data_IF_741466776823
#
_entry.id   IF_741466776823
#
_cell.length_a   1.000
_cell.length_b   1.000
_cell.length_c   1.000
_cell.angle_alpha   90.00
_cell.angle_beta   90.00
_cell.angle_gamma   90.00
#
_symmetry.space_group_name_H-M   'P 1'
#
loop_
_entity.id
_entity.type
_entity.pdbx_description
1 polymer ?
#
# COMPACT_ATOMS: atom_id res chain seq x y z
N UNK A 1 22.40 31.69 -27.64
CA UNK A 1 21.04 31.72 -27.44
C UNK A 1 20.95 30.18 -27.62
N UNK A 2 20.45 29.58 -27.10
CA UNK A 2 20.36 28.20 -26.64
C UNK A 2 18.96 27.49 -26.36
N UNK A 3 18.72 27.09 -27.90
CA UNK A 3 17.06 26.70 -27.34
C UNK A 3 17.05 24.81 -26.66
N UNK A 4 17.03 24.81 -25.34
CA UNK A 4 16.15 23.32 -24.84
C UNK A 4 15.10 23.17 -25.87
N UNK A 5 15.45 22.11 -26.83
CA UNK A 5 14.65 21.27 -27.47
C UNK A 5 14.46 20.39 -26.36
N UNK A 6 13.19 20.32 -25.89
CA UNK A 6 12.57 18.99 -25.03
C UNK A 6 11.97 18.29 -26.36
N UNK A 7 12.72 17.48 -26.42
CA UNK A 7 12.32 16.37 -26.96
C UNK A 7 10.72 15.69 -26.19
N UNK A 8 9.67 16.04 -26.43
CA UNK A 8 8.68 15.70 -25.90
C UNK A 8 9.05 14.01 -26.71
N UNK A 9 9.14 13.02 -25.62
CA UNK A 9 9.11 11.32 -25.66
C UNK A 9 7.84 11.49 -26.39
N UNK A 10 7.11 10.98 -27.07
CA UNK A 10 5.78 10.50 -27.32
C UNK A 10 5.67 9.13 -27.18
N UNK A 11 5.08 9.05 -25.95
CA UNK A 11 4.62 7.41 -25.64
C UNK A 11 3.55 6.57 -26.45
N UNK A 12 3.23 5.87 -26.97
CA UNK A 12 1.89 4.98 -27.35
C UNK A 12 0.74 4.88 -26.80
N UNK A 13 0.23 5.05 -26.47
CA UNK A 13 -1.76 5.56 -25.86
C UNK A 13 -2.56 4.33 -26.61
N UNK A 14 -3.41 3.73 -25.90
CA UNK A 14 -4.51 3.01 -26.56
C UNK A 14 -5.65 4.41 -25.77
N UNK A 15 -5.94 5.47 -26.40
CA UNK A 15 -7.24 6.27 -26.36
C UNK A 15 -7.99 5.91 -25.91
N UNK A 16 -8.73 4.68 -26.88
CA UNK A 16 -9.82 4.41 -26.08
C UNK A 16 -10.83 3.79 -24.64
N UNK A 17 -9.14 2.64 -24.53
CA UNK A 17 -9.21 2.34 -23.56
C UNK A 17 -8.48 2.64 -22.42
N UNK A 18 -7.87 3.68 -22.32
CA UNK A 18 -7.66 5.11 -21.38
C UNK A 18 -8.82 5.46 -20.86
N UNK A 19 -9.43 6.02 -21.80
CA UNK A 19 -10.67 7.14 -21.79
C UNK A 19 -11.87 6.10 -20.98
N UNK A 20 -11.68 4.98 -21.33
CA UNK A 20 -12.77 3.69 -20.54
C UNK A 20 -12.21 3.45 -19.50
N UNK A 21 -11.20 3.47 -19.12
CA UNK A 21 -10.48 3.26 -17.52
C UNK A 21 -10.54 4.56 -17.05
N UNK A 22 -10.60 5.40 -17.31
CA UNK A 22 -10.67 7.05 -16.68
C UNK A 22 -12.27 6.86 -16.23
N UNK A 23 -13.20 6.82 -17.23
CA UNK A 23 -15.12 6.99 -16.74
C UNK A 23 -15.32 5.70 -15.60
N UNK A 24 -14.71 4.12 -15.88
CA UNK A 24 -14.60 3.19 -14.39
C UNK A 24 -14.59 3.92 -13.49
N UNK A 25 -13.18 4.53 -13.45
CA UNK A 25 -12.90 4.76 -12.04
C UNK A 25 -13.30 6.32 -11.45
N UNK A 26 -13.72 7.09 -12.11
CA UNK A 26 -14.85 8.15 -12.19
C UNK A 26 -16.04 7.85 -11.21
N UNK A 27 -16.62 6.52 -12.33
CA UNK A 27 -17.94 6.04 -11.42
C UNK A 27 -17.79 5.33 -10.38
N UNK A 28 -16.90 4.89 -9.97
CA UNK A 28 -16.25 3.93 -8.75
C UNK A 28 -15.87 5.03 -7.47
N UNK A 29 -15.75 6.04 -7.82
CA UNK A 29 -14.53 6.75 -6.76
C UNK A 29 -14.38 6.36 -5.78
N UNK A 30 -14.21 7.17 -4.75
CA UNK A 30 -13.24 6.82 -3.77
C UNK A 30 -13.84 6.72 -2.71
N UNK A 31 -15.12 6.46 -2.68
CA UNK A 31 -15.97 5.39 -1.75
C UNK A 31 -15.86 4.25 -1.73
N UNK A 32 -15.87 3.50 -3.47
CA UNK A 32 -15.74 2.33 -3.67
C UNK A 32 -14.15 1.94 -3.08
N UNK A 33 -12.93 2.68 -3.78
CA UNK A 33 -11.59 2.41 -2.74
C UNK A 33 -11.88 2.23 -1.40
N UNK A 34 -12.30 3.08 -0.73
CA UNK A 34 -12.74 2.53 0.78
C UNK A 34 -12.85 1.62 1.19
N UNK A 35 -14.43 1.20 0.20
CA UNK A 35 -15.08 -0.07 0.43
C UNK A 35 -14.34 -0.99 0.53
N UNK A 36 -13.79 -1.00 -1.02
CA UNK A 36 -12.77 -2.05 -1.13
C UNK A 36 -11.06 -2.52 0.20
N UNK A 37 -10.57 -1.50 0.24
CA UNK A 37 -10.14 -1.32 1.60
C UNK A 37 -10.61 -2.02 2.84
N UNK A 38 -11.42 -1.69 3.34
CA UNK A 38 -11.81 -1.78 4.61
C UNK A 38 -12.86 -3.39 4.25
N UNK A 39 -13.35 -3.86 3.08
CA UNK A 39 -14.42 -4.76 2.71
C UNK A 39 -13.97 -5.96 2.23
N UNK A 40 -13.32 -5.54 1.31
CA UNK A 40 -12.64 -6.78 0.20
C UNK A 40 -11.18 -7.24 0.83
N UNK A 41 -10.16 -6.00 1.02
CA UNK A 41 -8.69 -6.36 1.21
C UNK A 41 -8.73 -7.28 2.64
N UNK A 42 -8.13 -8.50 2.62
CA UNK A 42 -8.21 -9.65 3.69
C UNK A 42 -6.76 -8.87 4.64
N UNK A 43 -5.87 -8.18 4.17
CA UNK A 43 -4.55 -7.31 4.89
C UNK A 43 -5.41 -6.39 6.09
N UNK A 44 -6.56 -5.87 5.57
CA UNK A 44 -7.28 -4.60 6.56
C UNK A 44 -7.92 -5.52 7.68
N UNK A 45 -8.41 -7.07 7.52
CA UNK A 45 -9.15 -7.33 8.32
C UNK A 45 -7.97 -8.66 9.84
N UNK A 46 -6.39 -8.65 8.80
CA UNK A 46 -5.09 -8.56 9.53
C UNK A 46 -4.66 -7.98 10.60
N UNK A 47 -4.85 -6.66 10.33
CA UNK A 47 -4.29 -5.50 10.89
C UNK A 47 -5.53 -5.27 12.01
N UNK A 48 -7.26 -5.54 12.13
CA UNK A 48 -7.87 -5.49 13.03
C UNK A 48 -7.88 -6.31 13.56
N UNK A 49 -7.26 -7.74 13.33
CA UNK A 49 -7.37 -8.28 14.57
C UNK A 49 -6.18 -8.09 15.52
N UNK A 50 -4.83 -7.82 15.05
CA UNK A 50 -3.82 -7.38 15.83
C UNK A 50 -3.98 -5.46 16.72
N UNK A 51 -4.67 -4.89 15.95
CA UNK A 51 -5.19 -3.90 16.80
C UNK A 51 -6.57 -4.16 18.29
N UNK A 52 -7.10 -4.96 17.87
CA UNK A 52 -8.19 -5.47 18.64
C UNK A 52 -7.53 -6.45 19.91
N UNK A 53 -6.42 -7.11 19.50
CA UNK A 53 -5.63 -8.03 20.53
C UNK A 53 -4.57 -6.89 21.57
N UNK A 54 -3.77 -6.52 20.44
CA UNK A 54 -2.41 -5.68 20.94
C UNK A 54 -2.97 -4.38 22.14
N UNK A 55 -4.09 -3.87 22.25
CA UNK A 55 -4.42 -2.84 22.91
C UNK A 55 -3.37 -1.57 23.10
N UNK A 56 -2.59 -1.38 22.16
CA UNK A 56 -1.93 -0.49 21.76
C UNK A 56 -1.33 0.31 20.66
N UNK A 57 -2.52 1.77 20.67
CA UNK A 57 -2.27 2.30 19.52
C UNK A 57 -0.90 2.57 18.90
N UNK A 58 -0.06 2.78 19.87
CA UNK A 58 0.92 3.72 19.23
C UNK A 58 2.25 2.18 18.62
N UNK A 59 2.28 1.23 19.58
CA UNK A 59 2.92 -0.15 19.00
C UNK A 59 2.30 -0.72 17.69
N UNK A 60 0.93 -0.86 17.55
CA UNK A 60 0.27 -1.40 16.63
C UNK A 60 0.50 -0.24 15.60
N UNK A 61 0.56 0.90 15.86
CA UNK A 61 1.05 1.55 13.84
C UNK A 61 2.46 1.64 13.73
N UNK A 62 3.43 1.58 14.87
CA UNK A 62 4.46 1.04 14.88
C UNK A 62 5.22 -0.51 13.96
N UNK A 63 4.33 -1.19 14.54
CA UNK A 63 4.31 -2.54 13.64
C UNK A 63 4.04 -2.76 12.60
N UNK A 64 3.01 -2.08 12.59
CA UNK A 64 2.41 -1.96 10.72
C UNK A 64 3.30 -1.30 10.25
N UNK A 65 3.92 -0.26 10.28
CA UNK A 65 5.12 0.41 9.59
C UNK A 65 6.21 -0.73 9.23
N UNK A 66 6.92 -1.08 10.31
CA UNK A 66 8.03 -2.17 10.41
C UNK A 66 7.63 -3.63 9.38
N UNK A 67 6.36 -4.35 9.70
CA UNK A 67 6.09 -5.10 8.60
C UNK A 67 5.80 -5.08 7.39
N UNK A 68 5.09 -3.88 6.93
CA UNK A 68 5.33 -3.00 5.45
C UNK A 68 6.55 -3.20 4.99
N UNK A 69 7.68 -2.85 5.57
CA UNK A 69 9.40 -2.83 4.83
C UNK A 69 9.98 -4.05 4.70
N UNK A 70 9.32 -4.54 5.61
CA UNK A 70 9.77 -5.97 5.03
C UNK A 70 9.27 -6.72 4.05
N UNK A 71 7.82 -6.43 3.74
CA UNK A 71 6.69 -7.19 3.17
C UNK A 71 7.23 -6.90 1.33
N UNK A 72 8.34 -7.55 0.98
CA UNK A 72 8.73 -7.92 0.02
C UNK A 72 9.38 -9.12 -0.28
N UNK A 73 9.42 -10.00 -1.80
CA UNK A 73 10.07 -11.27 -1.97
C UNK A 73 9.31 -12.14 -1.23
N UNK A 74 8.11 -12.43 -0.45
CA UNK A 74 7.69 -13.39 0.42
C UNK A 74 7.67 -14.77 -0.36
N UNK A 75 7.69 -15.57 0.70
CA UNK A 75 7.49 -17.33 -0.25
C UNK A 75 6.19 -17.50 0.00
N UNK A 76 5.16 -16.86 0.70
CA UNK A 76 3.92 -17.16 0.80
C UNK A 76 3.17 -15.59 0.19
N UNK A 77 1.82 -15.92 0.15
CA UNK A 77 1.14 -15.13 -0.20
C UNK A 77 0.86 -13.60 1.08
N UNK A 78 0.46 -12.29 0.52
CA UNK A 78 0.44 -11.33 1.12
C UNK A 78 0.13 -11.40 2.27
N UNK A 79 -1.61 -11.82 1.82
CA UNK A 79 -2.37 -11.56 2.94
C UNK A 79 -2.24 -13.23 4.10
N UNK A 80 -1.78 -13.99 3.71
CA UNK A 80 -0.83 -15.03 4.38
C UNK A 80 -0.29 -14.50 5.18
N UNK A 81 0.64 -13.67 4.84
CA UNK A 81 1.71 -12.76 5.50
C UNK A 81 1.16 -11.92 6.45
N UNK A 82 0.58 -11.20 5.98
CA UNK A 82 -0.22 -10.01 7.24
C UNK A 82 -1.32 -10.84 8.23
N UNK A 83 -1.34 -11.99 8.18
CA UNK A 83 -2.40 -12.82 8.99
C UNK A 83 -1.06 -13.74 10.04
N UNK A 84 0.01 -14.20 9.50
CA UNK A 84 1.10 -14.67 9.95
C UNK A 84 1.95 -13.48 10.87
N UNK A 85 2.04 -12.14 10.42
CA UNK A 85 2.26 -10.96 11.70
C UNK A 85 1.19 -10.90 12.80
N UNK A 86 -0.36 -11.02 12.14
CA UNK A 86 -0.73 -10.33 13.11
C UNK A 86 -1.02 -11.36 14.19
N UNK A 87 -1.35 -12.35 14.06
CA UNK A 87 -1.53 -13.66 15.03
C UNK A 87 -0.14 -13.84 16.10
N UNK A 88 1.12 -14.03 15.73
CA UNK A 88 1.92 -13.81 16.07
C UNK A 88 2.30 -12.44 17.22
N UNK A 89 2.26 -11.14 17.36
CA UNK A 89 2.21 -10.14 17.83
C UNK A 89 1.07 -9.71 18.33
N UNK A 90 0.18 -10.14 17.86
CA UNK A 90 -1.29 -10.32 18.92
C UNK A 90 -0.79 -11.52 20.06
N UNK A 91 -0.35 -12.41 20.10
CA UNK A 91 0.02 -13.15 21.07
C UNK A 91 1.34 -12.88 22.28
N UNK A 92 2.38 -12.33 21.29
CA UNK A 92 3.55 -11.74 21.66
C UNK A 92 4.02 -10.23 21.60
N UNK A 93 2.84 -9.39 22.10
CA UNK A 93 3.77 -8.13 22.05
C UNK A 93 5.10 -7.65 22.57
N UNK A 94 5.53 -7.13 21.57
CA UNK A 94 6.87 -6.81 21.93
C UNK A 94 7.38 -5.39 22.55
N UNK A 95 8.14 -5.44 23.18
CA UNK A 95 9.21 -4.21 23.76
C UNK A 95 9.90 -3.40 22.98
N UNK A 96 10.78 -4.27 22.13
CA UNK A 96 11.71 -4.02 20.89
C UNK A 96 11.44 -4.67 19.67
N UNK A 97 11.19 -3.74 18.94
CA UNK A 97 10.37 -4.37 17.35
C UNK A 97 11.76 -4.94 16.85
N UNK A 98 13.15 -4.73 16.69
CA UNK A 98 14.13 -4.93 16.03
C UNK A 98 13.96 -6.85 16.70
N UNK A 99 14.53 -7.24 18.63
CA UNK A 99 14.50 -8.37 18.78
C UNK A 99 13.44 -9.26 18.38
N UNK A 100 12.34 -8.49 18.42
CA UNK A 100 11.16 -9.72 18.24
C UNK A 100 10.87 -10.10 16.92
N UNK A 101 11.44 -9.05 15.88
CA UNK A 101 12.08 -9.98 14.23
C UNK A 101 12.41 -10.22 14.39
N UNK A 102 13.78 -10.43 15.17
CA UNK A 102 14.92 -10.76 14.99
C UNK A 102 14.45 -12.38 15.26
N UNK A 103 13.52 -13.00 16.10
CA UNK A 103 12.88 -14.13 16.72
C UNK A 103 12.04 -14.39 15.76
N UNK A 104 10.84 -13.70 15.17
CA UNK A 104 9.34 -13.70 13.71
C UNK A 104 9.82 -14.04 12.71
N UNK A 105 11.02 -13.38 11.53
CA UNK A 105 10.95 -13.50 10.54
C UNK A 105 11.75 -14.82 10.15
N UNK A 106 12.79 -15.41 10.88
CA UNK A 106 13.77 -16.78 10.94
C UNK A 106 12.50 -18.24 10.82
N UNK A 107 11.44 -17.69 11.48
CA UNK A 107 10.63 -18.86 11.85
C UNK A 107 9.04 -18.84 11.43
N UNK A 108 9.37 -17.48 10.58
CA UNK A 108 8.08 -17.13 9.28
C UNK A 108 7.92 -17.94 8.46
N UNK A 109 6.55 -18.74 8.12
CA UNK A 109 6.28 -19.60 7.03
C UNK A 109 5.91 -18.76 5.39
N UNK A 110 5.62 -17.36 5.64
CA UNK A 110 5.65 -17.27 4.65
C UNK A 110 6.26 -16.17 4.09
N UNK A 111 7.33 -15.78 4.90
CA UNK A 111 8.07 -14.92 4.60
C UNK A 111 9.93 -15.10 4.98
N UNK A 112 10.28 -16.12 3.82
CA UNK A 112 11.34 -17.01 4.77
C UNK A 112 12.54 -16.60 3.83
N UNK A 113 12.26 -15.35 2.66
CA UNK A 113 13.04 -14.89 1.59
C UNK A 113 13.72 -13.66 2.45
N UNK A 114 15.61 -13.62 1.93
CA UNK A 114 15.78 -12.67 2.60
C UNK A 114 16.17 -12.01 3.63
N UNK A 115 15.90 -13.03 4.73
CA UNK A 115 16.34 -12.68 6.28
C UNK A 115 16.84 -12.05 6.72
N UNK A 116 17.97 -11.81 6.29
CA UNK A 116 18.90 -11.05 6.79
C UNK A 116 18.92 -9.59 6.34
N UNK A 117 18.67 -9.42 5.44
CA UNK A 117 18.46 -8.26 4.63
C UNK A 117 16.96 -7.39 5.22
N UNK A 118 16.17 -8.13 5.58
CA UNK A 118 15.00 -7.97 6.16
C UNK A 118 15.38 -7.29 7.86
N UNK A 119 16.07 -7.99 8.76
CA UNK A 119 16.22 -7.61 9.73
C UNK A 119 17.54 -6.19 9.70
N UNK A 120 18.40 -6.43 8.89
CA UNK A 120 19.09 -4.90 8.62
C UNK A 120 17.93 -3.94 8.48
N UNK A 121 16.68 -3.91 7.89
CA UNK A 121 15.99 -3.49 7.48
C UNK A 121 14.58 -2.51 8.17
N UNK A 122 14.99 -3.54 9.69
CA UNK A 122 14.34 -3.16 10.94
C UNK A 122 15.09 -2.78 11.99
N UNK A 123 16.26 -3.07 11.86
CA UNK A 123 17.26 -2.70 12.97
C UNK A 123 16.89 -0.62 12.51
N UNK A 124 17.30 -0.50 11.19
CA UNK A 124 18.01 0.57 10.66
C UNK A 124 16.36 1.42 10.78
N UNK A 125 15.16 0.89 11.23
CA UNK A 125 13.88 1.74 10.73
C UNK A 125 13.53 2.29 12.60
N UNK A 126 13.80 1.54 13.09
CA UNK A 126 13.28 0.57 14.72
C UNK A 126 13.69 2.36 15.53
N UNK A 127 14.84 2.68 15.58
CA UNK A 127 15.41 4.34 15.81
C UNK A 127 14.50 5.42 15.40
N UNK A 128 13.76 5.39 14.87
CA UNK A 128 12.83 6.63 13.70
C UNK A 128 11.39 6.22 14.67
N UNK A 129 11.15 4.55 14.42
CA UNK A 129 9.87 4.31 14.99
C UNK A 129 9.85 4.65 16.55
N UNK A 130 11.19 4.27 17.16
CA UNK A 130 10.67 5.09 18.62
C UNK A 130 10.61 5.65 18.87
N UNK A 131 11.68 7.15 18.06
CA UNK A 131 11.08 8.48 18.08
C UNK A 131 9.94 9.02 18.42
N UNK A 132 8.80 8.32 17.66
CA UNK A 132 7.70 8.93 17.35
C UNK A 132 7.06 8.55 18.37
N UNK A 133 5.92 9.35 18.78
CA UNK A 133 4.70 9.57 19.96
C UNK A 133 3.63 9.30 19.06
N UNK A 134 2.37 8.96 20.27
CA UNK A 134 1.59 8.88 19.48
C UNK A 134 0.64 10.38 18.99
N UNK A 135 1.12 11.77 19.27
CA UNK A 135 0.70 12.90 18.49
C UNK A 135 1.48 12.70 17.22
N UNK A 136 2.71 12.96 17.38
CA UNK A 136 3.74 12.78 15.77
C UNK A 136 2.86 11.80 15.22
N UNK A 137 2.88 10.19 15.23
CA UNK A 137 1.77 9.68 14.45
C UNK A 137 0.28 10.18 13.97
N UNK A 138 -0.34 10.30 14.65
CA UNK A 138 -1.85 11.64 14.52
C UNK A 138 -1.19 12.19 13.54
N UNK A 139 -0.27 13.47 13.78
CA UNK A 139 -0.03 14.07 12.82
C UNK A 139 0.60 13.82 11.58
N UNK A 140 1.15 12.80 11.37
CA UNK A 140 1.31 12.26 10.09
C UNK A 140 0.11 11.55 9.44
N UNK A 141 -0.61 10.80 10.28
CA UNK A 141 -1.93 10.30 9.42
C UNK A 141 -2.82 11.68 9.11
N UNK A 142 -3.26 12.92 9.91
CA UNK A 142 -4.24 13.94 9.54
C UNK A 142 -3.43 14.66 8.36
N UNK A 143 -2.08 15.16 8.69
CA UNK A 143 -1.53 16.02 7.84
C UNK A 143 0.03 15.91 6.81
N UNK A 144 -0.27 14.81 7.09
CA UNK A 144 1.27 14.58 6.81
C UNK A 144 1.89 13.75 6.06
N UNK A 145 1.29 12.65 5.42
CA UNK A 145 1.59 11.46 4.62
C UNK A 145 2.59 11.37 3.82
N UNK A 146 2.72 12.33 3.18
CA UNK A 146 3.59 12.81 2.15
C UNK A 146 5.20 13.00 3.35
N UNK A 147 5.40 13.62 4.61
CA UNK A 147 6.05 13.68 4.79
C UNK A 147 6.64 12.48 5.54
N UNK A 148 5.86 11.69 6.03
CA UNK A 148 5.99 10.39 6.41
C UNK A 148 6.69 9.44 5.28
N UNK A 149 6.39 9.68 4.24
CA UNK A 149 6.96 8.87 2.96
C UNK A 149 8.58 9.45 3.01
N UNK A 150 8.49 10.42 2.91
CA UNK A 150 9.93 11.57 2.68
C UNK A 150 10.89 11.31 3.76
N UNK A 151 10.67 11.01 4.82
CA UNK A 151 11.25 10.55 6.09
C UNK A 151 11.37 9.09 6.13
N UNK A 152 10.05 7.94 5.83
CA UNK A 152 10.53 6.99 6.07
C UNK A 152 11.56 6.83 4.29
N UNK A 153 11.81 7.21 3.55
CA UNK A 153 12.74 7.05 2.58
C UNK A 153 14.42 7.28 2.82
N UNK A 154 14.34 8.62 3.28
CA UNK A 154 15.45 8.94 4.07
C UNK A 154 16.42 8.28 5.05
N UNK A 155 15.28 7.62 5.96
CA UNK A 155 15.71 6.27 7.15
C UNK A 155 16.42 5.10 6.26
N UNK A 156 15.49 4.98 5.38
CA UNK A 156 15.73 3.62 4.78
C UNK A 156 16.84 4.06 3.40
N UNK A 157 17.02 5.28 3.45
CA UNK A 157 18.19 4.81 2.37
C UNK A 157 17.75 4.91 0.86
N UNK A 158 16.18 5.21 0.64
CA UNK A 158 15.81 4.96 -0.27
C UNK A 158 15.58 6.02 -1.28
N UNK A 159 14.52 5.37 -2.40
CA UNK A 159 13.67 6.40 -3.38
C UNK A 159 12.23 7.00 -2.52
N UNK A 160 11.83 8.08 -2.41
CA UNK A 160 10.50 8.15 -2.31
C UNK A 160 9.34 7.20 -2.96
N UNK A 161 9.66 6.98 -4.14
CA UNK A 161 8.70 5.90 -5.16
C UNK A 161 8.93 4.58 -5.19
N UNK A 162 9.86 4.18 -4.12
CA UNK A 162 10.42 2.54 -3.72
C UNK A 162 9.39 2.33 -3.26
N UNK A 163 8.77 1.14 -3.94
CA UNK A 163 7.48 -0.13 -3.67
C UNK A 163 7.22 -0.22 -1.99
N UNK A 164 8.47 -0.38 -1.19
CA UNK A 164 8.23 -0.80 -0.10
C UNK A 164 8.21 0.26 0.66
N UNK A 165 8.62 1.92 0.59
CA UNK A 165 8.19 3.20 1.47
C UNK A 165 6.75 3.35 0.98
N UNK A 166 6.34 3.36 -0.30
CA UNK A 166 5.05 3.90 -0.67
C UNK A 166 4.03 2.49 -0.13
N UNK A 167 4.28 1.24 -0.33
CA UNK A 167 3.49 -0.08 0.57
C UNK A 167 3.43 0.88 2.17
N UNK A 168 4.59 1.36 2.39
CA UNK A 168 4.81 1.53 4.16
C UNK A 168 3.41 2.53 4.50
N UNK A 169 3.75 3.37 3.44
CA UNK A 169 2.40 4.76 3.55
C UNK A 169 1.14 3.98 3.27
N UNK A 170 0.96 3.32 2.67
CA UNK A 170 -0.10 2.63 2.17
C UNK A 170 -0.94 1.90 3.72
N UNK A 171 -0.08 0.76 4.31
CA UNK A 171 -0.29 0.46 4.98
C UNK A 171 -0.08 1.21 6.65
N UNK A 172 0.57 2.46 6.51
CA UNK A 172 0.00 3.26 7.84
C UNK A 172 -1.45 4.22 7.60
N UNK A 173 -1.42 4.16 6.38
CA UNK A 173 -3.04 4.88 6.36
C UNK A 173 -4.36 3.80 6.79
N UNK A 174 -4.00 2.61 6.53
CA UNK A 174 -5.08 1.12 7.34
C UNK A 174 -4.71 1.39 8.26
N UNK A 175 -3.67 1.29 9.01
CA UNK A 175 -3.22 1.56 10.81
C UNK A 175 -4.33 2.71 11.38
N UNK A 176 -3.65 4.09 10.89
CA UNK A 176 -4.14 5.28 11.35
C UNK A 176 -5.93 4.99 11.10
N UNK A 177 -6.61 4.85 10.24
CA UNK A 177 -7.91 4.54 10.04
C UNK A 177 -8.48 3.93 10.76
N UNK A 178 -8.04 2.62 11.69
CA UNK A 178 -8.39 1.44 12.51
C UNK A 178 -8.12 2.57 13.42
N UNK A 179 -6.97 2.65 14.22
CA UNK A 179 -6.70 3.24 15.51
C UNK A 179 -7.09 4.83 16.00
N UNK A 180 -7.56 5.86 14.58
CA UNK A 180 -8.20 6.81 14.87
C UNK A 180 -9.48 6.84 14.54
N UNK A 181 -9.97 5.58 14.31
CA UNK A 181 -11.74 6.04 13.54
C UNK A 181 -12.02 6.52 12.66
N UNK A 182 -11.15 7.27 11.76
CA UNK A 182 -11.14 8.53 10.55
C UNK A 182 -10.47 8.03 9.23
N UNK A 183 -11.19 8.38 8.67
CA UNK A 183 -10.75 7.90 7.13
C UNK A 183 -10.14 9.25 6.25
N UNK A 184 -9.03 9.05 6.10
CA UNK A 184 -8.24 10.50 5.01
C UNK A 184 -7.49 10.13 4.39
N UNK A 185 -7.67 10.66 3.34
CA UNK A 185 -7.77 9.91 1.56
C UNK A 185 -6.26 10.42 1.99
N UNK A 186 -5.32 9.27 0.97
CA UNK A 186 -3.83 9.43 0.50
C UNK A 186 -3.97 10.88 0.06
N UNK A 187 -2.69 11.41 -0.05
CA UNK A 187 -2.06 12.74 -0.59
C UNK A 187 -1.72 12.14 -2.25
N UNK A 188 -2.30 13.18 -3.39
CA UNK A 188 -2.09 13.01 -4.75
C UNK A 188 -0.57 12.37 -4.89
N UNK A 189 -0.09 13.12 -4.32
CA UNK A 189 1.79 12.97 -4.88
C UNK A 189 2.38 11.61 -4.09
N UNK A 190 1.39 10.81 -3.19
CA UNK A 190 1.92 9.70 -3.34
C UNK A 190 1.82 9.03 -4.76
N UNK A 191 2.87 8.11 -4.77
CA UNK A 191 3.06 7.38 -6.21
C UNK A 191 2.13 6.12 -5.81
N UNK A 192 1.65 5.54 -7.47
CA UNK A 192 1.29 3.91 -6.87
C UNK A 192 2.46 3.13 -6.91
N UNK A 193 2.20 1.61 -6.74
CA UNK A 193 3.31 0.84 -5.83
C UNK A 193 3.79 0.34 -7.29
N UNK A 194 5.09 0.41 -7.88
CA UNK A 194 5.30 0.03 -9.33
C UNK A 194 5.65 -1.48 -8.95
N UNK A 195 4.84 -2.35 -9.32
CA UNK A 195 5.28 -3.68 -9.21
C UNK A 195 4.69 -4.49 -10.06
N UNK A 196 4.98 -6.02 -10.20
CA UNK A 196 4.79 -6.56 -11.39
C UNK A 196 3.66 -6.50 -12.64
N UNK A 197 2.56 -6.04 -11.12
CA UNK A 197 1.09 -6.37 -11.80
C UNK A 197 0.79 -5.07 -12.59
N UNK A 198 1.01 -4.07 -11.52
CA UNK A 198 0.47 -2.68 -12.23
C UNK A 198 1.68 -2.19 -13.66
N UNK A 199 3.07 -2.81 -13.66
CA UNK A 199 3.83 -3.53 -14.46
C UNK A 199 3.08 -3.53 -15.78
N UNK A 200 2.72 -4.80 -15.68
CA UNK A 200 1.96 -5.65 -16.96
C UNK A 200 0.47 -5.00 -17.26
N UNK A 201 -0.05 -4.27 -16.35
CA UNK A 201 -1.17 -4.06 -16.38
C UNK A 201 -0.98 -2.68 -17.56
N UNK A 202 -0.43 -1.64 -16.75
CA UNK A 202 0.00 -0.56 -17.57
C UNK A 202 0.41 -0.55 -18.80
N UNK A 203 1.04 -1.86 -19.64
CA UNK A 203 1.47 -2.05 -20.75
C UNK A 203 0.20 -2.38 -22.02
N UNK A 204 -1.05 -2.28 -21.22
CA UNK A 204 -2.42 -2.37 -21.74
C UNK A 204 -2.97 -1.06 -22.52
N UNK A 205 -2.56 -0.12 -22.02
CA UNK A 205 -2.40 1.18 -22.10
C UNK A 205 -1.66 2.09 -22.92
N UNK A 206 -0.35 1.79 -22.12
CA UNK A 206 0.39 2.76 -22.71
C UNK A 206 2.19 2.14 -23.07
N UNK A 207 2.70 2.69 -23.23
CA UNK A 207 4.21 2.26 -23.06
C UNK A 207 5.13 3.47 -22.60
N UNK A 208 4.18 4.55 -21.73
CA UNK A 208 4.72 4.99 -20.80
C UNK A 208 4.94 4.45 -19.53
N UNK A 209 6.11 5.00 -18.09
CA UNK A 209 6.43 4.32 -17.62
C UNK A 209 5.58 4.07 -16.62
N UNK A 210 4.83 3.21 -15.75
CA UNK A 210 3.71 3.27 -14.73
C UNK A 210 3.66 4.23 -13.55
N UNK A 211 4.33 4.84 -12.99
CA UNK A 211 4.38 5.86 -11.82
C UNK A 211 3.82 7.55 -12.78
N UNK A 212 4.06 7.08 -13.87
CA UNK A 212 3.79 8.74 -14.48
C UNK A 212 2.49 8.76 -15.44
N UNK A 213 2.11 7.72 -15.86
CA UNK A 213 0.47 6.77 -16.54
C UNK A 213 -0.12 7.38 -15.01
N UNK A 214 -0.10 6.72 -14.01
CA UNK A 214 -1.30 6.68 -13.17
C UNK A 214 -1.14 7.70 -12.36
N UNK A 215 -0.29 8.71 -12.57
CA UNK A 215 0.48 10.02 -11.95
C UNK A 215 -1.35 10.31 -12.72
N UNK A 216 -1.13 10.70 -13.98
CA UNK A 216 -2.06 11.42 -15.17
C UNK A 216 -3.58 10.65 -15.20
N UNK A 217 -3.56 9.51 -14.93
CA UNK A 217 -5.16 8.76 -14.41
C UNK A 217 -5.55 9.02 -13.43
N UNK A 218 -4.62 9.53 -11.67
CA UNK A 218 -5.33 10.00 -10.38
C UNK A 218 -5.73 11.35 -10.92
N UNK A 219 -4.70 12.22 -11.77
CA UNK A 219 -5.09 13.80 -11.95
C UNK A 219 -6.78 13.67 -12.77
N UNK A 220 -6.74 12.83 -13.79
CA UNK A 220 -8.06 13.03 -14.15
C UNK A 220 -9.35 12.29 -13.66
N UNK A 221 -9.31 11.63 -12.53
CA UNK A 221 -9.78 10.96 -11.74
C UNK A 221 -10.03 11.32 -10.72
N UNK A 222 -9.48 12.23 -10.28
CA UNK A 222 -9.09 12.81 -8.55
C UNK A 222 -9.53 12.03 -7.90
N UNK A 223 -8.92 10.81 -8.13
CA UNK A 223 -8.35 9.53 -7.03
C UNK A 223 -7.16 9.57 -6.65
N UNK A 224 -6.66 9.21 -5.94
CA UNK A 224 -5.20 9.24 -5.30
C UNK A 224 -4.78 7.88 -5.62
N UNK A 225 -3.03 7.79 -6.59
CA UNK A 225 -3.00 6.56 -6.95
C UNK A 225 -3.09 5.54 -6.07
N UNK A 226 -2.99 5.51 -5.01
CA UNK A 226 -2.66 4.66 -3.61
C UNK A 226 -4.36 3.90 -3.78
N UNK A 227 -5.29 4.49 -3.61
CA UNK A 227 -6.88 4.10 -3.84
C UNK A 227 -7.02 3.62 -5.59
N UNK A 228 -6.06 4.11 -6.38
CA UNK A 228 -6.39 3.53 -7.33
C UNK A 228 -5.54 1.74 -7.22
N UNK A 229 -4.87 2.21 -6.57
CA UNK A 229 -3.78 0.79 -6.24
C UNK A 229 -4.96 -0.59 -5.85
N UNK A 230 -5.30 0.01 -4.81
CA UNK A 230 -6.55 -0.51 -4.04
C UNK A 230 -7.71 -0.59 -4.95
N UNK A 231 -8.52 -0.24 -5.74
CA UNK A 231 -9.25 -0.92 -6.65
C UNK A 231 -9.38 -1.64 -7.81
N UNK A 232 -7.75 -1.65 -7.83
CA UNK A 232 -6.87 -2.58 -9.20
C UNK A 232 -6.99 -3.83 -8.58
N UNK A 233 -6.48 -4.11 -7.18
CA UNK A 233 -5.52 -5.12 -6.65
C UNK A 233 -6.90 -6.57 -6.75
N UNK A 234 -8.26 -6.34 -6.49
CA UNK A 234 -8.91 -7.74 -6.92
C UNK A 234 -8.98 -7.68 -7.89
N UNK A 235 -8.72 -7.27 -8.78
CA UNK A 235 -8.87 -7.98 -10.43
C UNK A 235 -7.53 -8.41 -10.66
N UNK A 236 -6.31 -7.69 -10.36
CA UNK A 236 -5.48 -7.63 -11.17
C UNK A 236 -4.25 -9.01 -10.26
N UNK A 237 -4.94 -9.30 -8.91
CA UNK A 237 -4.32 -10.42 -7.76
C UNK A 237 -4.95 -11.42 -7.09
N UNK A 238 -6.34 -10.45 -6.91
CA UNK A 238 -7.63 -11.45 -6.01
C UNK A 238 -8.21 -12.52 -6.67
N UNK A 239 -8.54 -13.59 -5.94
CA UNK A 239 -8.93 -14.88 -5.81
C UNK A 239 -9.62 -15.32 -4.75
N UNK A 240 -10.91 -15.89 -5.39
CA UNK A 240 -11.41 -17.03 -4.21
C UNK A 240 -12.30 -16.04 -3.31
N UNK A 241 -11.88 -15.91 -2.60
CA UNK A 241 -13.01 -15.17 -1.03
C UNK A 241 -12.47 -13.63 -1.25
N UNK A 242 -11.59 -13.08 -2.10
CA UNK A 242 -11.54 -11.87 -2.47
C UNK A 242 -12.32 -11.37 -3.47
N UNK A 243 -12.70 -12.16 -4.75
CA UNK A 243 -13.93 -11.55 -5.37
C UNK A 243 -15.22 -12.17 -5.02
N UNK A 244 -15.26 -12.86 -3.84
CA UNK A 244 -16.36 -12.75 -3.47
C UNK A 244 -16.79 -12.21 -2.39
N UNK A 245 -16.03 -11.32 -1.94
CA UNK A 245 -16.05 -10.05 -0.90
C UNK A 245 -16.05 -8.59 -1.75
N UNK A 246 -15.67 -8.91 -2.84
CA UNK A 246 -15.84 -8.03 -3.78
C UNK A 246 -17.09 -7.34 -4.49
N UNK A 247 -17.79 -8.70 -4.71
CA UNK A 247 -19.30 -9.01 -5.57
C UNK A 247 -20.10 -8.89 -4.28
N UNK A 248 -20.42 -9.44 -2.67
CA UNK A 248 -20.66 -8.90 -1.43
C UNK A 248 -20.75 -7.57 -1.43
N UNK A 249 -19.88 -7.04 -1.03
CA UNK A 249 -19.57 -5.58 -0.62
C UNK A 249 -19.82 -3.96 -1.12
N UNK A 250 -18.97 -4.14 -2.73
CA UNK A 250 -18.93 -3.53 -3.62
C UNK A 250 -20.13 -2.95 -4.40
N UNK A 251 -21.35 -2.07 -4.15
CA UNK A 251 -22.46 -2.29 -5.17
C UNK A 251 -21.82 -2.12 -6.33
N UNK A 252 -20.98 -1.61 -6.78
CA UNK A 252 -20.24 -1.68 -8.14
C UNK A 252 -19.44 -2.67 -8.32
N UNK A 253 -19.40 -3.74 -8.43
CA UNK A 253 -18.70 -4.77 -8.62
C UNK A 253 -17.95 -5.32 -9.71
N UNK A 254 -19.14 -5.11 -10.67
CA UNK A 254 -19.32 -5.16 -12.07
C UNK A 254 -18.04 -4.67 -12.66
N UNK A 255 -18.52 -3.14 -12.17
CA UNK A 255 -17.44 -1.80 -12.94
C UNK A 255 -15.73 -2.18 -12.63
N UNK A 256 -15.68 -2.67 -11.33
CA UNK A 256 -14.21 -3.22 -10.96
C UNK A 256 -13.83 -4.61 -11.82
N UNK A 257 -14.67 -5.35 -11.57
CA UNK A 257 -14.45 -6.43 -12.93
C UNK A 257 -14.62 -6.25 -14.04
N UNK A 258 -14.51 -5.28 -14.46
CA UNK A 258 -15.15 -4.99 -16.11
C UNK A 258 -13.22 -4.32 -16.18
N UNK A 259 -12.69 -3.70 -15.39
CA UNK A 259 -11.22 -3.09 -15.44
C UNK A 259 -10.04 -4.40 -15.55
N UNK A 260 -10.34 -5.57 -15.35
CA UNK A 260 -9.91 -6.61 -16.21
C UNK A 260 -9.51 -7.32 -17.60
N UNK A 261 -10.98 -6.89 -18.35
CA UNK A 261 -10.49 -7.20 -19.38
C UNK A 261 -10.30 -5.67 -20.46
N UNK A 262 -9.69 -4.85 -20.05
CA UNK A 262 -8.94 -3.66 -20.46
C UNK A 262 -7.66 -3.89 -20.52
#
# INVERSE_FOLDING_TARGET
MTLDRFVRVKYREDNEKVNRLVEILRELGLDCAKTIEEKVDLQFDALRNLWENLKDDELFIKLVMANALVSYQLSGKGEDWWWEFSRHFSENPPRDIAEAYAQFLPNSKTNRRLVAGKLKRIERVEPFLESLSMDELRDYYFNGMERLRDDLAKVMNAKRSAKTIVFAVKMFGYAGRIAFGAFVPYPMAIEIPDDVRINAYTKHFTTEPPVSFWKGIAEKTEIPPLHIDSILWPVLGGKGEVLNRLKRHCPRAELVLELRGL
#
